data_IF_230288173614
#
_entry.id   IF_230288173614
#
_cell.length_a   1.000
_cell.length_b   1.000
_cell.length_c   1.000
_cell.angle_alpha   90.00
_cell.angle_beta   90.00
_cell.angle_gamma   90.00
#
_symmetry.space_group_name_H-M   'P 1'
#
loop_
_entity.id
_entity.type
_entity.pdbx_description
1 polymer ?
#
# COMPACT_ATOMS: atom_id res chain seq x y z
N UNK A 1 9.95 22.04 52.75
CA UNK A 1 9.97 20.35 52.69
C UNK A 1 10.29 20.54 50.97
N UNK A 2 11.34 19.66 50.70
CA UNK A 2 11.25 19.93 48.58
C UNK A 2 11.00 18.31 49.20
N UNK A 3 10.33 17.60 48.21
CA UNK A 3 9.97 15.74 48.20
C UNK A 3 11.07 15.99 47.14
N UNK A 4 12.28 14.86 47.29
CA UNK A 4 12.99 14.42 46.36
C UNK A 4 12.42 13.42 45.89
N UNK A 5 11.97 13.46 44.21
CA UNK A 5 11.26 12.46 43.37
C UNK A 5 12.47 11.39 43.04
N UNK A 6 12.98 10.32 43.81
CA UNK A 6 13.95 8.80 43.56
C UNK A 6 13.33 8.75 41.99
N UNK A 7 13.98 9.42 40.92
CA UNK A 7 14.08 8.77 39.96
C UNK A 7 14.22 7.12 39.89
N UNK A 8 13.29 6.37 38.99
CA UNK A 8 13.01 5.23 39.00
C UNK A 8 14.27 4.51 38.00
N UNK A 9 15.42 4.02 38.55
CA UNK A 9 16.17 3.82 37.61
C UNK A 9 15.65 2.06 36.72
N UNK A 10 15.69 2.78 35.34
CA UNK A 10 15.26 1.74 34.11
C UNK A 10 16.08 0.67 33.72
N UNK A 11 15.31 -0.30 35.16
CA UNK A 11 16.11 -1.91 34.60
C UNK A 11 16.54 -1.80 33.08
N UNK A 12 17.30 -1.65 32.32
CA UNK A 12 17.58 -1.92 31.05
C UNK A 12 18.80 -1.71 30.50
N UNK A 13 19.47 -0.79 31.50
CA UNK A 13 20.90 -0.39 30.31
C UNK A 13 22.09 -1.30 30.83
N UNK A 14 22.02 -2.41 32.14
CA UNK A 14 23.22 -3.17 32.21
C UNK A 14 23.47 -4.26 31.24
N UNK A 15 22.37 -4.85 30.44
CA UNK A 15 22.92 -6.14 29.41
C UNK A 15 22.98 -5.15 27.71
N UNK A 16 22.84 -3.83 27.69
CA UNK A 16 23.61 -3.85 26.54
C UNK A 16 24.78 -4.27 25.95
N UNK A 17 24.91 -4.74 24.83
CA UNK A 17 25.76 -5.16 24.17
C UNK A 17 25.75 -4.28 22.79
N UNK A 18 26.60 -3.38 22.73
CA UNK A 18 26.31 -2.62 21.36
C UNK A 18 27.34 -2.63 20.67
N UNK A 19 28.15 -3.38 20.73
CA UNK A 19 28.74 -4.06 19.34
C UNK A 19 28.56 -5.23 19.41
N UNK A 20 27.76 -6.08 19.19
CA UNK A 20 27.05 -7.62 19.14
C UNK A 20 26.77 -7.51 17.67
N UNK A 21 26.85 -8.01 16.54
CA UNK A 21 26.24 -8.20 15.43
C UNK A 21 25.13 -9.13 15.86
N UNK A 22 24.10 -8.39 15.04
CA UNK A 22 23.02 -8.76 14.69
C UNK A 22 23.00 -9.86 13.48
N UNK A 23 22.14 -11.64 13.58
CA UNK A 23 22.16 -11.81 12.68
C UNK A 23 21.26 -11.49 11.76
N UNK A 24 20.86 -11.67 9.87
CA UNK A 24 20.00 -10.76 9.10
C UNK A 24 18.92 -11.25 9.80
N UNK A 25 18.72 -12.24 10.01
CA UNK A 25 17.33 -13.10 10.82
C UNK A 25 16.54 -12.06 11.75
N UNK A 26 17.54 -12.52 12.91
CA UNK A 26 16.94 -11.35 13.92
C UNK A 26 16.48 -9.81 13.48
N UNK A 27 17.44 -9.42 12.16
CA UNK A 27 17.30 -7.90 11.99
C UNK A 27 15.64 -7.94 11.34
N UNK A 28 15.28 -8.65 10.46
CA UNK A 28 14.20 -9.08 10.21
C UNK A 28 13.04 -9.15 11.17
N UNK A 29 13.13 -10.09 11.94
CA UNK A 29 11.98 -10.47 13.10
C UNK A 29 12.25 -9.17 13.54
N UNK A 30 13.03 -8.27 14.26
CA UNK A 30 12.93 -7.13 15.20
C UNK A 30 12.00 -6.44 14.04
N UNK A 31 12.52 -5.93 13.12
CA UNK A 31 11.51 -5.37 11.79
C UNK A 31 10.26 -5.60 11.50
N UNK A 32 9.75 -6.84 11.56
CA UNK A 32 8.70 -7.37 11.64
C UNK A 32 7.59 -7.21 12.81
N UNK A 33 8.57 -7.41 14.17
CA UNK A 33 7.92 -6.77 15.61
C UNK A 33 7.19 -5.55 15.43
N UNK A 34 8.00 -4.92 14.63
CA UNK A 34 7.59 -2.88 14.72
C UNK A 34 6.91 -3.03 13.71
N UNK A 35 6.80 -3.12 12.19
CA UNK A 35 6.02 -2.92 11.19
C UNK A 35 4.31 -3.63 11.52
N UNK A 36 4.38 -5.05 12.01
CA UNK A 36 3.38 -5.65 12.88
C UNK A 36 2.33 -4.64 13.82
N UNK A 37 3.18 -3.85 14.59
CA UNK A 37 2.69 -2.65 15.35
C UNK A 37 2.77 -3.75 16.87
N UNK A 38 2.86 -4.70 17.05
CA UNK A 38 3.07 -5.65 18.61
C UNK A 38 4.18 -5.11 19.07
N UNK A 39 5.29 -4.32 18.85
CA UNK A 39 5.98 -3.08 19.58
C UNK A 39 6.36 -1.72 18.55
N UNK A 40 6.26 -0.72 19.80
CA UNK A 40 6.31 1.13 19.13
C UNK A 40 7.96 0.64 19.01
N UNK A 41 8.75 1.88 18.10
CA UNK A 41 10.16 2.30 17.65
C UNK A 41 10.56 2.25 18.99
N UNK A 42 10.18 3.12 20.09
CA UNK A 42 10.54 3.16 21.25
C UNK A 42 11.04 2.22 22.59
N UNK A 43 10.10 0.97 22.62
CA UNK A 43 9.92 0.13 23.19
C UNK A 43 10.95 -0.78 22.40
N UNK A 44 10.89 -1.22 21.38
CA UNK A 44 11.96 -2.02 20.57
C UNK A 44 13.64 -1.84 20.56
N UNK A 45 13.42 -0.27 20.43
CA UNK A 45 14.82 0.16 20.84
C UNK A 45 15.27 -0.01 22.32
N UNK A 46 14.31 -0.21 23.42
CA UNK A 46 14.74 -0.65 24.50
C UNK A 46 14.61 -2.02 24.69
N UNK A 47 14.32 -2.66 24.43
CA UNK A 47 14.23 -4.03 24.30
C UNK A 47 15.35 -4.68 23.77
N UNK A 48 15.64 -4.29 22.56
CA UNK A 48 17.11 -4.93 21.86
C UNK A 48 18.39 -4.03 21.73
N UNK A 49 18.34 -2.97 23.17
CA UNK A 49 19.10 -2.29 23.21
C UNK A 49 19.52 -1.56 21.81
N UNK A 50 18.90 -1.11 20.51
CA UNK A 50 19.47 -0.61 19.58
C UNK A 50 18.98 1.14 19.64
N UNK A 51 19.97 1.43 18.76
CA UNK A 51 19.23 3.26 18.44
C UNK A 51 18.14 3.45 17.30
N UNK A 52 17.52 4.42 17.67
CA UNK A 52 16.48 4.31 16.88
C UNK A 52 16.43 4.93 15.25
N UNK A 53 17.86 5.42 15.35
CA UNK A 53 18.45 5.87 13.69
C UNK A 53 18.82 4.15 12.97
N UNK A 54 19.41 3.43 13.99
CA UNK A 54 19.47 1.96 13.46
C UNK A 54 18.63 1.31 13.00
N UNK A 55 17.18 1.52 13.82
CA UNK A 55 15.91 0.53 13.47
C UNK A 55 15.41 1.41 12.49
N UNK A 56 15.45 2.54 12.22
CA UNK A 56 14.97 3.46 10.89
C UNK A 56 15.53 2.84 9.79
N UNK A 57 17.13 2.83 9.70
CA UNK A 57 17.78 2.28 8.75
C UNK A 57 17.60 1.11 8.23
N UNK A 58 17.29 -0.12 9.15
CA UNK A 58 16.93 -1.22 8.72
C UNK A 58 15.54 -1.54 8.25
N UNK A 59 14.59 -0.49 8.27
CA UNK A 59 13.39 -0.58 7.97
C UNK A 59 13.23 -0.23 6.45
N UNK A 60 14.20 1.03 6.20
CA UNK A 60 14.61 1.23 4.88
C UNK A 60 15.05 0.16 3.78
N UNK A 61 16.41 0.06 4.20
CA UNK A 61 17.46 -1.15 4.37
C UNK A 61 16.20 -2.47 3.58
N UNK A 62 15.55 -2.98 4.19
CA UNK A 62 14.82 -4.11 4.53
C UNK A 62 13.57 -4.12 3.23
N UNK A 63 12.67 -2.51 3.44
CA UNK A 63 11.88 -2.73 2.31
C UNK A 63 12.20 -2.34 0.97
N UNK A 64 13.78 -1.78 0.56
CA UNK A 64 14.01 -2.09 -1.02
C UNK A 64 14.72 -3.44 -0.94
N UNK A 65 14.95 -4.20 -0.30
CA UNK A 65 15.17 -5.35 -0.44
C UNK A 65 14.67 -6.75 -0.52
N UNK A 66 13.16 -5.92 -0.36
CA UNK A 66 12.00 -7.12 -0.97
C UNK A 66 11.65 -6.77 -2.30
N UNK A 67 11.83 -7.33 -2.84
CA UNK A 67 10.70 -7.18 -4.35
C UNK A 67 9.51 -8.31 -3.91
N UNK A 68 9.06 -7.26 -3.78
CA UNK A 68 7.43 -7.46 -4.28
C UNK A 68 6.97 -9.72 -4.17
N UNK A 69 6.73 -10.13 -2.78
CA UNK A 69 6.27 -10.78 -2.58
C UNK A 69 6.56 -11.26 -0.86
N UNK A 70 4.76 -11.15 -0.05
CA UNK A 70 4.29 -11.14 0.81
C UNK A 70 3.87 -9.76 1.43
N UNK A 71 2.84 -9.03 0.45
CA UNK A 71 2.24 -8.22 1.41
C UNK A 71 1.37 -9.55 1.62
N UNK A 72 0.99 -9.85 2.94
CA UNK A 72 0.24 -9.49 3.49
C UNK A 72 -0.22 -8.08 3.99
N UNK A 73 -0.97 -6.99 3.51
CA UNK A 73 -2.00 -5.98 3.24
C UNK A 73 -2.54 -6.72 4.70
N UNK A 74 -2.54 -6.97 5.58
CA UNK A 74 -3.64 -6.66 7.18
C UNK A 74 -3.17 -5.89 7.68
N UNK A 75 -3.44 -4.36 7.05
CA UNK A 75 -3.90 -3.21 7.38
C UNK A 75 -4.26 -3.26 8.97
N UNK A 76 -3.29 -2.47 9.99
CA UNK A 76 -3.22 -2.93 11.42
C UNK A 76 -5.07 -2.14 11.42
N UNK A 77 -5.57 -2.72 12.14
CA UNK A 77 -6.93 -1.73 12.92
C UNK A 77 -6.68 -0.24 13.56
N UNK A 78 -6.44 0.22 12.71
CA UNK A 78 -6.04 1.74 13.25
C UNK A 78 -7.57 2.15 14.31
N UNK A 79 -6.83 2.22 15.62
CA UNK A 79 -7.67 2.74 16.10
C UNK A 79 -8.10 3.88 16.08
N UNK A 80 -9.85 4.30 15.55
CA UNK A 80 -10.21 5.55 15.76
C UNK A 80 -10.26 5.73 14.35
N UNK A 81 -11.46 5.23 13.75
CA UNK A 81 -12.64 5.67 12.66
C UNK A 81 -13.35 4.71 12.02
N UNK A 82 -14.68 4.43 11.97
CA UNK A 82 -15.26 3.59 11.47
C UNK A 82 -15.50 3.48 9.98
N UNK A 83 -15.27 5.21 9.09
CA UNK A 83 -16.08 5.67 8.14
C UNK A 83 -14.94 5.39 6.69
N UNK A 84 -13.50 5.23 6.83
CA UNK A 84 -12.70 5.33 5.50
C UNK A 84 -13.17 3.70 4.44
N UNK A 85 -13.67 2.88 5.39
CA UNK A 85 -13.26 1.44 4.66
C UNK A 85 -14.97 1.67 3.48
N UNK A 86 -15.98 1.95 4.22
CA UNK A 86 -17.26 1.76 3.69
C UNK A 86 -17.37 3.37 2.57
N UNK A 87 -16.91 4.41 2.31
CA UNK A 87 -16.66 5.57 1.80
C UNK A 87 -15.36 4.92 0.38
N UNK A 88 -14.69 4.19 0.63
CA UNK A 88 -13.91 3.54 -0.39
C UNK A 88 -14.57 2.64 -1.31
N UNK A 89 -15.07 1.65 -0.49
CA UNK A 89 -16.01 0.60 -0.84
C UNK A 89 -17.22 1.19 -1.81
N UNK A 90 -17.93 2.03 -1.35
CA UNK A 90 -18.93 2.80 -2.37
C UNK A 90 -18.32 3.50 -3.66
N UNK A 91 -17.32 3.91 -3.65
CA UNK A 91 -16.37 4.88 -4.95
C UNK A 91 -16.20 3.84 -5.52
N UNK A 92 -15.52 2.30 -5.04
CA UNK A 92 -15.54 1.53 -6.20
C UNK A 92 -16.49 1.26 -6.73
N UNK A 93 -17.45 0.63 -6.14
CA UNK A 93 -18.61 0.36 -6.61
C UNK A 93 -19.38 1.05 -7.66
N UNK A 94 -19.53 2.47 -7.28
CA UNK A 94 -19.98 3.33 -8.50
C UNK A 94 -19.07 3.51 -9.19
N UNK A 95 -18.23 3.22 -9.07
CA UNK A 95 -16.93 3.39 -10.35
C UNK A 95 -17.04 2.32 -11.43
N UNK A 96 -17.16 0.93 -11.00
CA UNK A 96 -17.53 -0.07 -11.41
C UNK A 96 -18.47 -0.10 -12.29
N UNK A 97 -19.77 0.06 -11.27
CA UNK A 97 -20.84 0.23 -12.20
C UNK A 97 -21.18 1.43 -13.40
N UNK A 98 -20.63 2.78 -13.14
CA UNK A 98 -20.18 3.65 -14.35
C UNK A 98 -19.47 3.19 -15.15
N UNK A 99 -18.75 2.00 -15.34
CA UNK A 99 -17.47 1.52 -16.38
C UNK A 99 -18.22 0.49 -17.51
N UNK A 100 -18.92 0.05 -16.25
CA UNK A 100 -20.10 -1.05 -17.20
C UNK A 100 -20.74 -0.73 -17.82
N UNK A 101 -21.67 0.75 -17.56
CA UNK A 101 -22.48 1.21 -18.61
C UNK A 101 -21.93 1.99 -19.68
N UNK A 102 -20.79 2.68 -19.67
CA UNK A 102 -19.76 3.08 -20.46
C UNK A 102 -19.65 1.88 -21.52
N UNK A 103 -19.28 1.19 -21.75
CA UNK A 103 -18.59 -0.60 -22.00
C UNK A 103 -20.24 -0.71 -23.19
N UNK A 104 -21.39 -0.96 -22.42
CA UNK A 104 -23.06 -1.24 -23.04
C UNK A 104 -23.05 -0.56 -23.77
N UNK A 105 -23.07 1.36 -23.38
CA UNK A 105 -22.72 2.36 -24.59
C UNK A 105 -22.34 2.13 -25.76
N UNK A 106 -20.67 1.88 -25.39
CA UNK A 106 -20.32 1.22 -26.49
C UNK A 106 -20.22 0.52 -27.99
N UNK A 107 -20.88 -0.71 -26.99
CA UNK A 107 -20.87 -1.76 -28.11
C UNK A 107 -22.29 -1.85 -28.35
N UNK A 108 -23.44 -0.72 -27.97
CA UNK A 108 -24.35 -0.65 -28.26
C UNK A 108 -24.25 0.17 -29.91
N UNK A 109 -23.41 1.91 -29.61
CA UNK A 109 -22.78 2.40 -30.75
C UNK A 109 -22.44 1.51 -31.92
N UNK A 110 -21.41 0.44 -31.39
CA UNK A 110 -20.89 -0.52 -32.40
C UNK A 110 -22.08 -1.02 -33.36
N UNK A 111 -22.93 -1.74 -32.77
CA UNK A 111 -23.48 -2.41 -32.80
C UNK A 111 -24.39 -1.92 -33.93
N UNK A 112 -25.57 -0.52 -33.68
CA UNK A 112 -25.58 0.35 -34.47
C UNK A 112 -25.28 1.02 -35.81
N UNK A 113 -24.00 1.06 -35.73
CA UNK A 113 -22.98 1.48 -36.96
C UNK A 113 -23.13 0.10 -38.01
N UNK A 114 -22.86 -1.09 -37.47
CA UNK A 114 -22.76 -1.74 -38.02
C UNK A 114 -23.84 -2.18 -38.88
N UNK A 115 -25.20 -2.59 -37.69
CA UNK A 115 -26.82 -2.38 -38.73
C UNK A 115 -26.72 -1.06 -40.06
N UNK A 116 -26.76 -0.31 -39.43
CA UNK A 116 -26.45 0.78 -40.79
C UNK A 116 -25.93 0.71 -41.51
N UNK A 117 -24.51 0.35 -41.39
CA UNK A 117 -23.91 -0.37 -42.50
C UNK A 117 -24.78 -0.88 -43.68
N UNK A 118 -24.89 -2.23 -42.89
CA UNK A 118 -25.36 -2.99 -43.64
C UNK A 118 -26.78 -3.06 -44.49
N UNK A 119 -27.46 -2.47 -43.26
CA UNK A 119 -29.25 -1.29 -44.04
C UNK A 119 -29.33 -0.67 -45.34
N UNK A 120 -28.06 0.38 -44.94
CA UNK A 120 -28.65 1.51 -46.02
C UNK A 120 -27.27 1.66 -47.06
N UNK A 121 -26.29 0.82 -46.93
CA UNK A 121 -25.32 0.77 -47.47
C UNK A 121 -24.35 1.77 -47.66
N UNK A 122 -24.09 2.71 -46.76
CA UNK A 122 -23.44 4.21 -46.50
C UNK A 122 -22.57 3.43 -45.58
N UNK A 123 -20.87 3.90 -45.59
CA UNK A 123 -19.64 3.04 -45.08
C UNK A 123 -19.76 4.48 -43.97
N UNK A 124 -19.85 4.01 -42.94
CA UNK A 124 -19.71 5.20 -41.83
C UNK A 124 -18.16 5.15 -40.98
N UNK A 125 -18.03 4.05 -41.00
CA UNK A 125 -16.72 3.88 -40.40
C UNK A 125 -15.43 3.55 -41.55
N UNK A 126 -14.47 4.36 -41.24
CA UNK A 126 -12.97 4.14 -41.82
C UNK A 126 -12.41 3.30 -41.76
N UNK A 127 -12.08 2.64 -42.60
CA UNK A 127 -11.55 0.92 -42.53
C UNK A 127 -9.72 1.41 -42.72
N UNK A 128 -8.78 0.51 -41.84
CA UNK A 128 -7.75 0.70 -41.67
C UNK A 128 -6.81 0.53 -43.30
N UNK A 129 -5.99 1.52 -43.15
CA UNK A 129 -5.45 1.16 -44.39
C UNK A 129 -5.89 2.42 -45.97
N UNK A 130 -7.05 3.06 -45.77
CA UNK A 130 -7.91 3.72 -46.64
C UNK A 130 -6.39 5.25 -47.25
N UNK A 131 -6.23 4.82 -48.45
CA UNK A 131 -5.19 6.30 -49.04
C UNK A 131 -6.00 7.83 -48.23
N UNK A 132 -5.31 8.31 -47.17
CA UNK A 132 -5.36 9.77 -47.49
C UNK A 132 -5.67 10.41 -48.69
N UNK A 133 -7.34 11.09 -48.62
CA UNK A 133 -7.23 12.21 -50.04
C UNK A 133 -6.73 13.19 -49.32
N UNK A 134 -5.46 13.47 -50.35
CA UNK A 134 -5.06 14.77 -50.53
C UNK A 134 -6.29 15.67 -50.37
N UNK A 135 -6.00 17.40 -49.90
CA UNK A 135 -7.00 18.22 -49.93
C UNK A 135 -6.21 18.83 -51.43
#
# INVERSE_FOLDING_TARGET
MTNNRRRKTTAGIGNRRPYQRLTEAQKRNIVGEVNQGLIGIRAACRKYGLNRNTLRSWRVELSLLTPEETLPTELSPDMTDPQPNSTLSRQVKALTKALAQAQLKISGYQTMIEVAEDKLKIKIRKKSGTKRSNE
#
